data_IF_086619363167
#
_entry.id   IF_086619363167
#
_cell.length_a   1.000
_cell.length_b   1.000
_cell.length_c   1.000
_cell.angle_alpha   90.00
_cell.angle_beta   90.00
_cell.angle_gamma   90.00
#
_symmetry.space_group_name_H-M   'P 1'
#
loop_
_entity.id
_entity.type
_entity.pdbx_description
1 polymer ?
#
# COMPACT_ATOMS: atom_id res chain seq x y z
N UNK A 1 8.57 -3.76 -0.21
CA UNK A 1 8.44 -2.91 -1.71
C UNK A 1 7.15 -1.96 -1.51
N UNK A 2 6.01 -2.17 -2.20
CA UNK A 2 4.91 -1.36 -2.31
C UNK A 2 4.18 -1.21 -0.85
N UNK A 3 4.71 -2.06 -0.16
CA UNK A 3 3.99 -1.85 1.05
C UNK A 3 4.79 -1.29 2.58
N UNK A 4 6.31 -0.85 2.13
CA UNK A 4 6.81 -0.64 2.94
C UNK A 4 7.56 0.96 2.32
N UNK A 5 7.32 1.72 3.56
CA UNK A 5 7.47 2.91 3.43
C UNK A 5 8.91 3.68 3.08
N UNK A 6 9.87 2.68 3.44
CA UNK A 6 11.30 2.91 3.22
C UNK A 6 11.94 3.21 1.69
N UNK A 7 11.03 1.90 0.76
CA UNK A 7 11.03 2.17 -0.61
C UNK A 7 10.12 3.39 -1.19
N UNK A 8 9.03 3.80 -0.66
CA UNK A 8 7.78 4.75 -1.21
C UNK A 8 8.22 5.65 -2.19
N UNK A 9 9.94 6.74 -2.01
CA UNK A 9 10.31 7.32 -2.70
C UNK A 9 10.32 6.68 -3.84
N UNK A 10 10.66 5.58 -4.20
CA UNK A 10 10.98 4.66 -5.42
C UNK A 10 10.39 4.68 -6.71
N UNK A 11 8.73 4.82 -6.28
CA UNK A 11 7.89 4.33 -6.98
C UNK A 11 6.44 5.69 -7.01
N UNK A 12 6.43 5.97 -5.89
CA UNK A 12 5.22 7.06 -5.64
C UNK A 12 5.72 8.70 -5.76
N UNK A 13 5.45 9.01 -6.74
CA UNK A 13 5.51 10.38 -7.14
C UNK A 13 5.51 11.36 -6.40
N UNK A 14 4.01 11.30 -5.65
CA UNK A 14 3.84 11.82 -4.83
C UNK A 14 4.99 12.41 -3.20
N UNK A 15 5.92 11.09 -2.80
CA UNK A 15 6.32 11.29 -2.16
C UNK A 15 7.37 12.56 -2.23
N UNK A 16 8.01 12.94 -3.32
CA UNK A 16 8.94 13.49 -3.30
C UNK A 16 10.08 14.16 -2.67
N UNK A 17 10.67 12.63 -2.48
CA UNK A 17 11.58 12.24 -2.25
C UNK A 17 11.76 12.51 -0.49
N UNK A 18 10.55 12.87 0.13
CA UNK A 18 10.80 12.98 1.86
C UNK A 18 10.65 11.77 2.29
N UNK A 19 11.17 11.86 3.21
CA UNK A 19 11.47 10.60 4.61
C UNK A 19 9.82 10.41 5.17
N UNK A 20 9.64 8.70 4.36
CA UNK A 20 7.61 8.38 4.66
C UNK A 20 7.98 7.92 6.17
N UNK A 21 7.00 8.41 7.10
CA UNK A 21 7.28 7.20 8.57
C UNK A 21 5.76 6.39 8.24
N UNK A 22 5.40 5.02 8.38
CA UNK A 22 4.29 4.86 8.74
C UNK A 22 3.69 5.29 10.34
N UNK A 23 2.33 6.01 10.50
CA UNK A 23 1.98 6.11 12.01
C UNK A 23 0.70 5.66 12.63
N UNK A 24 0.17 4.72 11.29
CA UNK A 24 -0.72 3.61 11.79
C UNK A 24 -0.62 2.41 11.16
N UNK A 25 -1.28 0.86 11.62
CA UNK A 25 -0.77 -0.03 11.09
C UNK A 25 -2.00 -1.03 11.37
N UNK A 26 -2.86 -1.60 10.75
CA UNK A 26 -4.23 -2.23 10.75
C UNK A 26 -3.85 -3.52 9.72
N UNK A 27 -3.80 -4.44 10.64
CA UNK A 27 -3.63 -5.90 9.65
C UNK A 27 -5.42 -5.86 9.25
N UNK A 28 -5.49 -6.86 7.93
CA UNK A 28 -6.87 -6.87 7.58
C UNK A 28 -7.14 -7.66 6.82
N UNK A 29 -7.07 -9.04 7.55
CA UNK A 29 -8.03 -10.39 7.05
C UNK A 29 -7.01 -11.24 7.10
N UNK A 30 -6.96 -12.24 6.44
CA UNK A 30 -6.02 -13.63 6.86
C UNK A 30 -4.80 -13.55 6.24
N UNK A 31 -4.46 -12.79 4.94
CA UNK A 31 -3.35 -12.63 4.96
C UNK A 31 -2.01 -12.23 5.45
N UNK A 32 -0.92 -12.26 5.65
CA UNK A 32 0.05 -10.80 6.24
C UNK A 32 0.50 -10.11 5.98
N UNK A 33 0.19 -9.88 4.52
CA UNK A 33 0.40 -8.76 3.78
C UNK A 33 -0.96 -8.16 3.40
N UNK A 34 -1.90 -8.16 3.91
CA UNK A 34 -3.12 -7.03 4.28
C UNK A 34 -3.03 -6.55 5.54
N UNK A 35 -3.36 -4.87 4.40
CA UNK A 35 -3.17 -4.38 6.03
C UNK A 35 -3.76 -2.83 5.33
N UNK A 36 -4.17 -1.94 6.39
CA UNK A 36 -4.57 -0.46 5.95
C UNK A 36 -3.18 0.26 7.12
N UNK A 37 -2.86 1.17 5.88
CA UNK A 37 -1.66 2.16 6.65
C UNK A 37 -1.53 3.23 6.66
N UNK A 38 -1.43 4.00 7.79
CA UNK A 38 -1.48 5.96 7.26
C UNK A 38 -0.19 5.93 7.36
N UNK A 39 0.50 6.52 6.02
CA UNK A 39 1.78 7.27 6.28
C UNK A 39 1.58 8.29 6.23
N UNK A 40 2.75 9.32 7.12
CA UNK A 40 3.15 10.74 6.84
C UNK A 40 4.41 10.74 6.18
N UNK A 41 4.46 11.80 5.09
CA UNK A 41 4.92 12.59 4.54
C UNK A 41 5.82 14.00 5.46
N UNK A 42 7.25 13.17 5.62
CA UNK A 42 7.61 14.61 6.21
C UNK A 42 9.06 15.45 5.33
N UNK A 43 7.69 16.91 5.30
CA UNK A 43 8.30 17.74 4.29
C UNK A 43 9.17 18.91 5.31
N UNK A 44 10.24 18.75 4.93
CA UNK A 44 11.12 19.92 5.63
C UNK A 44 11.33 21.54 5.48
N UNK A 45 10.67 21.84 3.91
CA UNK A 45 10.50 22.91 3.55
C UNK A 45 8.76 23.46 4.35
N UNK A 46 7.64 22.55 4.30
CA UNK A 46 6.42 23.10 4.19
C UNK A 46 5.81 22.20 5.49
N UNK A 47 5.28 22.76 6.29
CA UNK A 47 4.44 22.29 7.19
C UNK A 47 3.00 21.30 6.94
N UNK A 48 3.10 20.49 5.54
CA UNK A 48 2.00 20.44 5.15
C UNK A 48 2.25 18.88 5.81
N UNK A 49 1.34 18.89 6.62
CA UNK A 49 0.91 17.03 7.32
C UNK A 49 0.10 16.39 6.08
N UNK A 50 0.55 16.25 5.15
CA UNK A 50 0.30 15.59 4.07
C UNK A 50 0.17 14.27 4.76
N UNK A 51 -1.13 13.40 4.73
CA UNK A 51 -0.86 11.97 4.88
C UNK A 51 -1.32 11.15 3.91
N UNK A 52 -1.07 10.14 4.04
CA UNK A 52 -1.53 8.87 3.00
C UNK A 52 -1.86 7.81 3.59
N UNK A 53 -3.32 7.46 3.27
CA UNK A 53 -4.20 6.32 3.18
C UNK A 53 -3.57 5.10 2.53
N UNK A 54 -3.17 4.00 2.60
CA UNK A 54 -2.70 3.00 1.74
C UNK A 54 -3.91 1.60 2.28
N UNK A 55 -4.16 0.98 1.28
CA UNK A 55 -4.67 -0.03 1.43
C UNK A 55 -3.67 -1.29 0.39
N UNK A 56 -3.40 -2.25 1.32
CA UNK A 56 -2.97 -3.37 0.71
C UNK A 56 -3.75 -4.69 0.39
N UNK A 57 -4.36 -5.57 -0.17
CA UNK A 57 -4.60 -6.77 -0.53
C UNK A 57 -4.21 -7.54 -1.24
N UNK A 58 -4.37 -8.87 -0.47
CA UNK A 58 -3.70 -10.12 -1.19
C UNK A 58 -4.87 -11.28 -0.87
N UNK A 59 -5.18 -11.77 -2.27
CA UNK A 59 -5.84 -12.84 -2.97
C UNK A 59 -6.12 -13.56 -3.71
N UNK A 60 -6.54 -14.56 -4.25
CA UNK A 60 -6.28 -15.88 -4.99
C UNK A 60 -6.15 -15.30 -6.54
N UNK A 61 -6.27 -14.01 -6.74
CA UNK A 61 -6.51 -13.38 -7.82
C UNK A 61 -5.32 -12.42 -8.20
N UNK A 62 -4.42 -12.16 -6.97
CA UNK A 62 -3.31 -11.61 -7.24
C UNK A 62 -2.81 -10.56 -5.37
N UNK A 63 -2.40 -9.28 -5.81
CA UNK A 63 -1.93 -8.44 -5.22
C UNK A 63 -2.58 -6.84 -5.77
N UNK A 64 -3.39 -6.33 -4.67
CA UNK A 64 -3.83 -4.78 -4.91
C UNK A 64 -3.23 -3.84 -3.64
N UNK A 65 -2.55 -2.72 -4.26
CA UNK A 65 -2.27 -1.14 -3.86
C UNK A 65 -3.04 -0.25 -4.21
N UNK A 66 -3.97 0.14 -3.23
CA UNK A 66 -4.68 1.43 -3.30
C UNK A 66 -4.27 2.40 -2.26
N UNK A 67 -4.36 3.59 -2.91
CA UNK A 67 -3.61 4.85 -1.49
C UNK A 67 -4.40 6.12 -1.99
N UNK A 68 -4.76 6.99 -1.70
CA UNK A 68 -5.16 8.65 -1.57
C UNK A 68 -4.52 9.14 -0.52
N UNK A 69 -3.78 10.42 -0.92
CA UNK A 69 -3.64 11.38 -0.08
C UNK A 69 -4.51 12.18 0.42
N UNK A 70 -4.32 12.53 1.37
CA UNK A 70 -5.42 13.12 2.38
C UNK A 70 -4.77 13.57 4.01
N UNK A 71 -5.68 14.64 4.19
CA UNK A 71 -4.91 15.75 4.84
C UNK A 71 -5.09 15.33 6.13
N UNK A 72 -4.83 15.61 7.72
CA UNK A 72 -5.10 15.66 8.99
C UNK A 72 -6.09 15.85 9.42
N UNK A 73 -7.38 16.95 9.07
CA UNK A 73 -8.54 17.46 9.26
C UNK A 73 -9.57 16.23 8.81
N UNK A 74 -9.63 15.53 7.51
CA UNK A 74 -9.99 14.72 6.62
C UNK A 74 -10.37 13.45 8.08
N UNK A 75 -8.85 12.77 8.21
CA UNK A 75 -8.37 11.36 9.38
C UNK A 75 -9.53 11.90 10.38
N UNK A 76 -9.47 12.98 10.73
CA UNK A 76 -9.78 13.43 12.08
C UNK A 76 -11.73 13.30 11.88
N UNK A 77 -12.48 13.80 11.38
CA UNK A 77 -13.34 13.67 10.38
C UNK A 77 -14.02 11.93 10.93
N UNK A 78 -13.05 11.64 9.39
CA UNK A 78 -13.42 9.49 10.02
C UNK A 78 -13.43 9.34 10.94
N UNK A 79 -12.42 9.74 11.74
CA UNK A 79 -12.48 9.06 13.45
C UNK A 79 -13.08 9.96 14.22
N UNK A 80 -13.76 10.53 13.86
CA UNK A 80 -14.68 11.42 15.68
C UNK A 80 -15.75 10.57 15.21
N UNK A 81 -16.00 10.11 14.53
CA UNK A 81 -17.29 9.41 13.97
C UNK A 81 -18.46 10.22 13.43
N UNK A 82 -18.29 11.35 12.58
CA UNK A 82 -18.62 12.50 12.09
C UNK A 82 -19.53 11.69 10.18
N UNK A 83 -19.71 12.29 9.72
CA UNK A 83 -20.21 12.16 8.52
C UNK A 83 -19.05 12.75 7.45
N UNK A 84 -18.12 11.28 7.03
CA UNK A 84 -16.99 11.18 5.93
C UNK A 84 -17.86 11.36 4.65
N UNK A 85 -18.71 11.55 4.04
CA UNK A 85 -18.99 11.72 2.72
C UNK A 85 -18.85 13.62 2.19
N UNK A 86 -17.92 14.02 3.08
CA UNK A 86 -17.21 15.63 2.34
C UNK A 86 -15.94 15.53 2.27
N UNK A 87 -15.77 14.21 2.62
CA UNK A 87 -13.93 14.04 2.11
C UNK A 87 -13.54 14.00 0.90
N UNK A 88 -13.25 15.16 0.16
CA UNK A 88 -13.01 14.74 -1.20
C UNK A 88 -11.79 13.55 -1.69
N UNK A 89 -11.84 12.54 -2.04
CA UNK A 89 -10.60 11.67 -1.63
C UNK A 89 -9.79 10.89 -3.52
N UNK A 90 -8.96 11.19 -3.51
CA UNK A 90 -8.44 11.22 -4.78
C UNK A 90 -7.73 9.99 -5.23
N UNK A 91 -8.47 8.79 -4.78
CA UNK A 91 -7.88 7.20 -4.83
C UNK A 91 -6.86 6.93 -6.02
N UNK A 92 -5.88 6.45 -6.20
CA UNK A 92 -4.96 5.73 -7.04
C UNK A 92 -4.53 4.84 -6.49
N UNK A 93 -4.05 3.68 -7.22
CA UNK A 93 -3.13 2.32 -6.74
C UNK A 93 -3.08 1.51 -8.19
N UNK A 94 -2.58 0.04 -8.21
CA UNK A 94 -2.49 -0.78 -9.01
C UNK A 94 -2.43 -2.17 -8.64
N UNK A 95 -2.92 -3.04 -9.37
CA UNK A 95 -3.07 -4.51 -9.00
C UNK A 95 -1.23 -5.19 -10.29
N UNK A 96 -0.76 -6.07 -8.98
CA UNK A 96 -0.19 -7.11 -9.64
C UNK A 96 -0.52 -8.16 -9.81
N UNK A 97 -0.64 -9.28 -11.14
CA UNK A 97 -1.29 -10.47 -11.04
C UNK A 97 0.10 -11.35 -11.79
N UNK A 98 -0.06 -12.46 -11.41
CA UNK A 98 0.91 -13.02 -12.08
C UNK A 98 0.58 -13.40 -14.03
N UNK A 99 1.49 -13.66 -14.60
CA UNK A 99 1.83 -13.65 -15.80
C UNK A 99 0.76 -14.71 -16.52
N UNK A 100 -0.11 -15.60 -15.74
CA UNK A 100 -0.53 -17.05 -15.86
C UNK A 100 -0.12 -17.71 -16.40
N UNK A 101 1.35 -17.78 -16.28
CA UNK A 101 2.45 -19.11 -16.83
C UNK A 101 1.99 -19.83 -15.56
N UNK A 102 1.76 -21.30 -15.62
CA UNK A 102 2.56 -22.51 -14.94
C UNK A 102 3.49 -22.73 -14.58
N UNK A 103 3.68 -22.14 -13.57
CA UNK A 103 5.42 -22.64 -12.73
C UNK A 103 6.07 -24.07 -13.24
N UNK A 104 6.69 -23.56 -14.19
CA UNK A 104 7.62 -24.75 -14.63
C UNK A 104 8.56 -24.79 -13.55
N UNK A 105 8.39 -25.62 -12.58
CA UNK A 105 9.09 -26.06 -11.31
C UNK A 105 10.60 -27.16 -12.97
N UNK A 106 11.57 -26.47 -13.02
CA UNK A 106 12.64 -27.22 -13.22
C UNK A 106 12.17 -28.85 -13.12
N UNK A 107 12.12 -29.73 -13.61
CA UNK A 107 12.29 -31.09 -13.64
C UNK A 107 13.65 -31.38 -13.70
N UNK A 108 14.46 -30.33 -13.02
CA UNK A 108 15.69 -31.11 -12.52
C UNK A 108 15.56 -32.95 -12.22
N UNK A 109 15.80 -33.74 -13.14
CA UNK A 109 16.52 -35.15 -13.29
C UNK A 109 15.92 -35.92 -12.03
N UNK A 110 15.42 -37.20 -12.40
CA UNK A 110 15.10 -38.43 -12.20
C UNK A 110 14.88 -38.89 -12.73
N UNK A 111 16.35 -39.10 -13.93
CA UNK A 111 16.59 -40.26 -14.75
C UNK A 111 17.00 -41.22 -14.08
N UNK A 112 16.81 -42.48 -13.60
CA UNK A 112 17.06 -43.68 -13.34
C UNK A 112 16.52 -45.09 -13.50
N UNK A 113 17.04 -45.38 -14.34
CA UNK A 113 16.58 -46.79 -14.35
C UNK A 113 17.00 -47.72 -13.36
N UNK A 114 16.34 -48.69 -12.66
CA UNK A 114 16.64 -49.76 -12.79
C UNK A 114 15.41 -51.05 -12.34
#
# INVERSE_FOLDING_TARGET
FFSDETTRPQWDVLSHDNAIQEVAHIANGSHPGNCISVLRAFNTSSQNNMLILQESCIDSSGSLVVYCPVDLPAINIAMSGEDPLYIPLLPSGFTISSDGRPYQATAAGDGAST
#
